data_IF_354482729933
#
_entry.id   IF_354482729933
#
_cell.length_a   1.000
_cell.length_b   1.000
_cell.length_c   1.000
_cell.angle_alpha   90.00
_cell.angle_beta   90.00
_cell.angle_gamma   90.00
#
_symmetry.space_group_name_H-M   'P 1'
#
loop_
_entity.id
_entity.type
_entity.pdbx_description
1 polymer ?
#
# COMPACT_ATOMS: atom_id res chain seq x y z
N UNK A 1 10.30 -5.25 -22.39
CA UNK A 1 9.82 -4.87 -21.97
C UNK A 1 9.58 -4.46 -20.73
N UNK A 2 9.46 -3.24 -19.99
CA UNK A 2 8.16 -2.80 -19.44
C UNK A 2 8.31 -1.40 -19.42
N UNK A 3 7.34 -0.80 -19.92
CA UNK A 3 6.84 0.67 -19.81
C UNK A 3 7.51 1.17 -18.48
N UNK A 4 6.98 3.16 -19.01
CA UNK A 4 7.59 4.08 -17.60
C UNK A 4 6.48 3.74 -16.77
N UNK A 5 7.16 3.36 -15.72
CA UNK A 5 6.08 3.04 -14.27
C UNK A 5 5.34 4.43 -13.99
N UNK A 6 4.27 4.57 -14.72
CA UNK A 6 3.25 5.72 -13.36
C UNK A 6 3.18 5.26 -11.92
N UNK A 7 3.64 6.38 -11.03
CA UNK A 7 3.11 6.07 -9.85
C UNK A 7 2.03 5.42 -9.54
N UNK A 8 1.45 4.22 -9.01
CA UNK A 8 0.28 4.00 -8.79
C UNK A 8 -0.97 5.00 -8.07
N UNK A 9 -1.97 5.03 -8.52
CA UNK A 9 -2.98 5.99 -8.33
C UNK A 9 -3.62 5.38 -7.23
N UNK A 10 -4.08 6.46 -6.12
CA UNK A 10 -4.46 6.23 -4.84
C UNK A 10 -5.71 5.08 -4.61
N UNK A 11 -6.88 4.63 -5.97
CA UNK A 11 -7.45 3.66 -5.92
C UNK A 11 -6.91 2.42 -6.23
N UNK A 12 -5.75 2.44 -6.73
CA UNK A 12 -5.00 1.58 -7.04
C UNK A 12 -4.34 0.74 -5.53
N UNK A 13 -4.13 2.06 -4.39
CA UNK A 13 -3.61 1.52 -3.54
C UNK A 13 -5.02 0.96 -2.57
N UNK A 14 -5.87 1.64 -2.75
CA UNK A 14 -6.98 1.23 -1.84
C UNK A 14 -7.47 -0.27 -2.30
N UNK A 15 -7.19 -0.32 -3.41
CA UNK A 15 -7.74 -1.60 -4.06
C UNK A 15 -6.71 -3.03 -3.91
N UNK A 16 -5.45 -2.78 -3.16
CA UNK A 16 -4.66 -3.73 -2.71
C UNK A 16 -5.02 -3.57 -1.38
N UNK A 17 -5.28 -2.92 -0.26
CA UNK A 17 -5.79 -3.04 0.68
C UNK A 17 -7.73 -3.73 0.73
N UNK A 18 -7.96 -3.33 0.22
CA UNK A 18 -9.05 -3.98 0.04
C UNK A 18 -8.99 -5.66 -0.77
N UNK A 19 -8.37 -5.98 -1.00
CA UNK A 19 -7.85 -7.17 -1.85
C UNK A 19 -7.20 -8.06 -0.80
N UNK A 20 -6.30 -7.20 0.18
CA UNK A 20 -5.72 -8.33 1.39
C UNK A 20 -6.95 -8.41 2.28
N UNK A 21 -7.83 -8.01 2.55
CA UNK A 21 -9.44 -7.86 3.20
C UNK A 21 -9.96 -9.03 3.04
N UNK A 22 -10.45 -8.99 1.60
CA UNK A 22 -11.02 -9.90 1.47
C UNK A 22 -10.43 -11.01 0.85
N UNK A 23 -9.04 -11.46 1.34
CA UNK A 23 -8.26 -12.89 0.89
C UNK A 23 -8.15 -12.96 -0.38
N UNK A 24 -8.41 -12.42 -1.69
CA UNK A 24 -8.31 -12.46 -2.85
C UNK A 24 -6.78 -11.99 -3.66
N UNK A 25 -6.14 -11.16 -2.19
CA UNK A 25 -4.73 -11.05 -2.27
C UNK A 25 -4.17 -11.14 -1.45
N UNK A 26 -2.96 -12.25 -1.50
CA UNK A 26 -2.09 -12.64 -0.45
C UNK A 26 -1.20 -11.55 0.09
N UNK A 27 -1.00 -11.30 1.66
CA UNK A 27 0.22 -9.99 2.34
C UNK A 27 0.70 -10.08 1.81
N UNK A 28 1.85 -10.90 1.39
CA UNK A 28 3.44 -11.13 0.59
C UNK A 28 2.96 -10.80 -0.60
N UNK A 29 1.76 -11.04 -1.93
CA UNK A 29 2.03 -10.28 -3.06
C UNK A 29 1.62 -8.83 -2.93
N UNK A 30 0.97 -8.70 -1.85
CA UNK A 30 1.09 -6.82 -1.75
C UNK A 30 2.12 -6.42 -1.28
N UNK A 31 2.68 -6.85 -0.37
CA UNK A 31 4.13 -6.79 0.02
C UNK A 31 5.14 -6.42 -1.15
N UNK A 32 5.26 -7.13 -1.86
CA UNK A 32 6.50 -7.47 -3.26
C UNK A 32 5.55 -6.40 -4.28
N UNK A 33 4.50 -5.84 -4.17
CA UNK A 33 3.36 -4.94 -5.38
C UNK A 33 4.25 -3.87 -4.39
N UNK A 34 4.01 -3.48 -3.18
CA UNK A 34 4.57 -2.45 -2.64
C UNK A 34 6.13 -1.76 -2.34
N UNK A 35 6.88 -3.07 -2.21
CA UNK A 35 8.25 -2.96 -2.68
C UNK A 35 9.20 -2.23 -3.63
N UNK A 36 8.42 -2.54 -4.90
CA UNK A 36 8.11 -2.11 -5.94
C UNK A 36 8.82 -0.43 -6.30
N UNK A 37 8.51 0.26 -5.31
CA UNK A 37 8.56 1.65 -5.19
C UNK A 37 9.12 1.78 -4.72
N UNK A 38 9.83 1.32 -3.33
CA UNK A 38 10.96 1.52 -2.62
C UNK A 38 12.56 1.01 -3.29
N UNK A 39 12.27 0.68 -4.67
CA UNK A 39 13.97 -0.05 -5.41
C UNK A 39 14.29 1.07 -6.81
N UNK A 40 15.36 1.63 -7.03
CA UNK A 40 15.32 2.12 -8.03
C UNK A 40 15.32 3.77 -7.79
N UNK A 41 15.14 4.19 -9.21
CA UNK A 41 14.22 5.84 -8.89
C UNK A 41 12.74 5.62 -9.09
N UNK A 42 12.06 4.20 -8.57
CA UNK A 42 10.82 4.68 -9.16
C UNK A 42 9.96 5.35 -8.03
N UNK A 43 10.52 5.62 -6.49
CA UNK A 43 10.42 5.91 -4.93
C UNK A 43 9.91 7.79 -5.71
N UNK A 44 10.75 8.32 -7.07
CA UNK A 44 11.14 9.46 -7.57
C UNK A 44 10.18 10.08 -8.01
N UNK A 45 8.98 8.63 -8.71
CA UNK A 45 7.64 9.42 -9.30
C UNK A 45 6.34 9.60 -8.35
N UNK A 46 6.92 8.83 -6.83
CA UNK A 46 5.05 8.75 -5.92
C UNK A 46 5.61 10.23 -5.79
N UNK A 47 4.86 11.26 -6.58
CA UNK A 47 4.93 12.63 -5.29
C UNK A 47 3.37 12.80 -4.69
N UNK A 48 2.51 11.64 -4.64
CA UNK A 48 1.42 11.77 -3.56
C UNK A 48 1.77 11.44 -2.45
N UNK A 49 1.81 12.08 -1.42
CA UNK A 49 2.32 12.04 0.37
C UNK A 49 1.44 10.92 1.14
N UNK A 50 0.22 10.42 0.43
CA UNK A 50 -0.39 9.64 0.91
C UNK A 50 -0.67 8.20 0.12
N UNK A 51 -0.34 8.41 -1.19
CA UNK A 51 0.03 7.29 -1.71
C UNK A 51 1.26 6.81 -1.14
N UNK A 52 2.70 7.35 -0.99
CA UNK A 52 3.86 7.25 -0.10
C UNK A 52 3.46 6.12 1.35
N UNK A 53 2.83 7.44 2.04
CA UNK A 53 2.45 6.60 3.31
C UNK A 53 1.66 5.53 2.84
N UNK A 54 1.15 4.91 2.33
CA UNK A 54 0.03 3.82 2.10
C UNK A 54 0.64 2.95 1.72
N UNK A 55 1.79 3.24 0.66
CA UNK A 55 2.86 2.00 0.26
C UNK A 55 3.65 1.31 1.09
N UNK A 56 4.50 2.18 2.22
CA UNK A 56 5.19 2.08 3.40
C UNK A 56 4.02 1.39 4.42
N UNK A 57 3.11 0.72 4.64
CA UNK A 57 2.26 -0.02 5.03
C UNK A 57 2.21 -0.78 4.45
N UNK A 58 1.78 -1.03 2.91
CA UNK A 58 1.40 -2.74 2.68
C UNK A 58 2.95 -3.16 2.46
N UNK A 59 4.26 -2.18 2.58
CA UNK A 59 5.64 -2.40 2.81
C UNK A 59 6.04 -3.32 3.70
N UNK A 60 5.96 -4.57 4.27
CA UNK A 60 5.89 -5.28 5.66
C UNK A 60 4.54 -5.61 5.70
N UNK A 61 3.17 -5.67 5.40
CA UNK A 61 2.20 -6.68 5.58
C UNK A 61 2.37 -8.11 5.84
N UNK A 62 2.95 -8.42 5.44
CA UNK A 62 3.61 -9.56 5.53
C UNK A 62 4.53 -10.39 6.84
N UNK A 63 5.10 -9.30 7.39
CA UNK A 63 6.09 -9.43 8.34
C UNK A 63 5.53 -10.25 9.39
N UNK A 64 5.89 -11.79 9.86
CA UNK A 64 5.30 -12.57 11.05
C UNK A 64 5.82 -11.74 12.28
N UNK A 65 4.85 -11.81 13.48
CA UNK A 65 4.68 -11.30 14.51
C UNK A 65 5.78 -12.27 15.64
N UNK A 66 5.78 -13.18 15.22
CA UNK A 66 6.59 -14.29 15.64
C UNK A 66 6.71 -15.53 14.58
N UNK A 67 7.93 -16.59 15.42
CA UNK A 67 7.81 -18.13 14.63
C UNK A 67 6.37 -18.64 14.47
N UNK A 68 5.73 -18.40 14.85
CA UNK A 68 3.95 -19.15 14.84
C UNK A 68 3.36 -18.92 13.41
N UNK A 69 3.62 -17.81 13.11
CA UNK A 69 3.24 -17.84 11.46
C UNK A 69 2.44 -16.60 11.75
N UNK A 70 1.97 -15.74 13.02
CA UNK A 70 1.08 -15.04 13.00
C UNK A 70 1.37 -13.70 12.28
N UNK A 71 0.65 -13.52 11.73
CA UNK A 71 1.13 -11.81 10.87
C UNK A 71 1.41 -10.78 12.00
N UNK A 72 2.51 -9.90 11.99
CA UNK A 72 2.71 -8.68 12.63
C UNK A 72 1.30 -7.14 12.91
N UNK A 73 0.66 -7.91 11.91
CA UNK A 73 -0.70 -6.37 11.54
C UNK A 73 -1.30 -7.53 11.30
N UNK A 74 -2.89 -7.49 12.02
CA UNK A 74 -3.84 -8.21 11.97
C UNK A 74 -5.10 -7.50 10.63
N UNK A 75 -5.96 -8.35 10.34
CA UNK A 75 -6.67 -7.93 9.59
C UNK A 75 -7.69 -6.52 10.00
N UNK A 76 -7.85 -6.21 11.45
CA UNK A 76 -8.58 -5.18 12.18
C UNK A 76 -6.98 -3.84 12.06
N UNK A 77 -6.07 -3.89 11.82
CA UNK A 77 -5.03 -3.25 11.88
C UNK A 77 -5.30 -2.64 10.48
N UNK A 78 -5.22 -3.32 9.33
CA UNK A 78 -4.88 -3.15 8.46
C UNK A 78 -6.44 -2.76 7.53
N UNK A 79 -7.80 -2.83 8.43
CA UNK A 79 -8.62 -1.69 7.90
C UNK A 79 -8.84 -0.43 8.69
N UNK A 80 -8.20 -0.44 9.65
CA UNK A 80 -8.13 0.77 10.36
C UNK A 80 -6.93 1.79 9.30
N UNK A 81 -6.24 0.94 8.52
CA UNK A 81 -4.68 2.23 7.52
C UNK A 81 -5.59 2.01 6.67
N UNK A 82 -6.52 1.20 6.30
CA UNK A 82 -7.36 1.58 4.69
C UNK A 82 -8.27 2.76 5.12
N UNK A 83 -9.23 2.79 6.08
CA UNK A 83 -9.75 4.00 6.33
C UNK A 83 -9.07 4.66 6.93
N UNK A 84 -8.17 5.18 7.50
CA UNK A 84 -7.43 6.18 7.59
C UNK A 84 -6.77 6.75 6.12
N UNK A 85 -6.67 5.98 5.29
CA UNK A 85 -5.99 6.58 3.65
C UNK A 85 -6.95 6.83 3.30
N UNK A 86 -8.39 6.18 3.06
CA UNK A 86 -9.60 6.91 2.87
C UNK A 86 -9.70 8.32 3.67
N UNK A 87 -9.84 8.49 4.60
CA UNK A 87 -9.52 9.47 5.46
C UNK A 87 -9.02 10.77 4.79
N UNK A 88 -7.63 10.39 4.52
CA UNK A 88 -6.24 11.32 4.17
C UNK A 88 -6.84 11.59 2.50
N UNK A 89 -7.01 11.04 1.64
CA UNK A 89 -7.50 11.32 0.32
C UNK A 89 -8.73 11.84 0.21
N UNK A 90 -9.64 12.15 1.11
CA UNK A 90 -10.59 12.89 0.75
C UNK A 90 -10.39 13.86 1.25
N UNK A 91 -9.58 14.10 2.56
CA UNK A 91 -9.81 15.53 3.24
C UNK A 91 -8.57 16.30 2.05
N UNK A 92 -7.53 15.65 1.74
CA UNK A 92 -6.81 16.23 0.35
C UNK A 92 -6.91 16.05 -1.00
N UNK A 93 -8.29 16.02 -1.44
CA UNK A 93 -9.02 16.20 -3.39
C UNK A 93 -7.36 16.50 -3.44
N UNK A 94 -6.53 15.75 -4.83
CA UNK A 94 -5.55 16.30 -5.71
C UNK A 94 -5.76 17.81 -6.34
N UNK A 95 -5.46 18.93 -5.69
CA UNK A 95 -5.38 20.18 -5.57
C UNK A 95 -4.43 20.30 -6.62
N UNK A 96 -4.80 21.07 -7.79
CA UNK A 96 -3.60 21.99 -8.41
C UNK A 96 -2.89 22.44 -7.96
N UNK A 97 -1.22 22.44 -7.95
CA UNK A 97 -0.38 23.23 -6.96
C UNK A 97 0.50 23.05 -8.23
#
# INVERSE_FOLDING_TARGET
>A
MTWPRRAPARDEVDAWFAAVLAGTASRDEADRWAAQWFTGDADRLVHDEHVWWALGLLYGVDLPADRTGTFLHDDEQVREWLAEFRARCAASPMGDG
#
